data_IF_889510121284
#
_entry.id   IF_889510121284
#
_cell.length_a   1.000
_cell.length_b   1.000
_cell.length_c   1.000
_cell.angle_alpha   90.00
_cell.angle_beta   90.00
_cell.angle_gamma   90.00
#
_symmetry.space_group_name_H-M   'P 1'
#
loop_
_entity.id
_entity.type
_entity.pdbx_description
1 polymer ?
#
# COMPACT_ATOMS: atom_id res chain seq x y z
N UNK A 1 10.45 -9.70 -9.28
CA UNK A 1 9.18 -9.42 -8.65
C UNK A 1 10.99 -8.49 -7.94
N UNK A 2 10.82 -7.22 -8.17
CA UNK A 2 11.86 -6.01 -6.87
C UNK A 2 11.18 -5.64 -5.81
N UNK A 3 11.40 -5.78 -4.84
CA UNK A 3 11.12 -5.14 -3.55
C UNK A 3 11.11 -3.32 -3.63
N UNK A 4 10.02 -3.05 -3.24
CA UNK A 4 9.83 -1.31 -3.31
C UNK A 4 9.63 -1.07 -1.90
N UNK A 5 10.71 -0.21 -1.44
CA UNK A 5 11.01 0.47 -0.16
C UNK A 5 9.87 0.81 0.70
N UNK A 6 8.85 0.40 1.42
CA UNK A 6 7.68 1.32 1.12
C UNK A 6 7.16 1.66 2.76
N UNK A 7 6.42 2.15 3.44
CA UNK A 7 6.30 2.30 5.01
C UNK A 7 4.74 3.05 5.12
N UNK A 8 3.55 2.17 6.20
CA UNK A 8 2.31 2.95 6.41
C UNK A 8 2.65 4.22 7.02
N UNK A 9 1.79 4.96 6.73
CA UNK A 9 1.58 6.59 7.31
C UNK A 9 0.74 7.05 7.75
N UNK A 10 -0.52 6.37 6.90
CA UNK A 10 -1.39 6.55 7.90
C UNK A 10 -2.69 5.02 7.49
N UNK A 11 -3.68 4.91 9.04
CA UNK A 11 -4.31 4.00 8.95
C UNK A 11 -5.93 4.73 9.31
N UNK A 12 -6.96 4.76 8.93
CA UNK A 12 -7.98 5.00 9.12
C UNK A 12 -9.16 3.89 8.88
N UNK A 13 -9.96 3.71 10.25
CA UNK A 13 -11.53 2.52 10.03
C UNK A 13 -12.69 3.89 9.50
N UNK A 14 -13.38 3.69 8.58
CA UNK A 14 -14.30 4.36 7.96
C UNK A 14 -15.46 2.89 7.94
N UNK A 15 -16.17 3.15 8.91
CA UNK A 15 -17.62 2.03 8.70
C UNK A 15 -16.84 0.82 9.00
N UNK A 16 -16.85 -0.01 8.04
CA UNK A 16 -16.81 -1.55 7.46
C UNK A 16 -15.59 -1.53 6.51
N UNK A 17 -14.24 -0.54 6.53
CA UNK A 17 -13.41 -0.13 5.32
C UNK A 17 -12.17 -0.45 6.31
N UNK A 18 -10.69 -0.53 5.73
CA UNK A 18 -9.56 0.43 6.03
C UNK A 18 -9.13 0.36 5.43
N UNK A 19 -8.46 2.26 5.35
CA UNK A 19 -7.91 2.74 4.04
C UNK A 19 -6.78 2.71 5.08
N UNK A 20 -5.69 2.51 4.29
CA UNK A 20 -4.26 2.69 4.86
C UNK A 20 -3.47 3.46 3.87
N UNK A 21 -2.80 4.42 4.21
CA UNK A 21 -1.88 5.00 3.33
C UNK A 21 -0.39 4.58 3.55
N UNK A 22 0.13 4.74 2.25
CA UNK A 22 1.56 3.53 2.24
C UNK A 22 2.53 5.13 1.75
N UNK A 23 3.81 5.67 1.87
CA UNK A 23 4.79 6.19 1.22
C UNK A 23 5.98 4.89 0.47
N UNK A 24 6.13 5.70 -0.47
CA UNK A 24 7.43 4.67 -1.14
C UNK A 24 8.20 5.66 -0.80
N UNK A 25 9.56 5.23 -0.59
CA UNK A 25 10.85 5.87 0.18
C UNK A 25 11.73 6.04 -0.95
N UNK A 26 11.03 5.57 -2.37
CA UNK A 26 12.30 5.60 -3.66
C UNK A 26 11.33 6.52 -4.53
N UNK A 27 12.03 6.92 -5.85
CA UNK A 27 11.05 7.75 -6.88
C UNK A 27 10.44 6.21 -7.55
N UNK A 28 9.34 5.78 -7.63
CA UNK A 28 8.39 5.10 -8.74
C UNK A 28 7.59 5.57 -9.62
N UNK A 29 7.90 5.06 -11.08
CA UNK A 29 6.98 5.92 -12.07
C UNK A 29 6.24 4.76 -12.97
N UNK A 30 6.11 3.48 -12.59
CA UNK A 30 5.55 2.80 -12.79
C UNK A 30 3.45 3.39 -12.49
N UNK A 31 2.85 2.27 -13.03
CA UNK A 31 1.59 2.22 -12.52
C UNK A 31 0.64 1.39 -11.11
N UNK A 32 -0.56 1.23 -10.30
CA UNK A 32 -0.40 0.95 -9.83
C UNK A 32 -0.60 -0.68 -9.92
N UNK A 33 -0.95 -0.95 -11.24
CA UNK A 33 -1.17 -2.02 -11.48
C UNK A 33 -0.03 -3.08 -11.43
N UNK A 34 1.26 -2.67 -11.79
CA UNK A 34 2.31 -2.62 -11.75
C UNK A 34 3.12 -3.21 -10.30
N UNK A 35 2.07 -2.71 -9.46
CA UNK A 35 2.28 -3.41 -7.67
C UNK A 35 2.27 -4.65 -7.74
N UNK A 36 3.00 -5.37 -6.64
CA UNK A 36 2.24 -6.81 -5.63
C UNK A 36 2.12 -6.42 -4.62
N UNK A 37 1.26 -7.00 -4.45
CA UNK A 37 1.21 -6.75 -2.62
C UNK A 37 1.62 -8.35 -2.32
N UNK A 38 1.79 -8.54 -0.74
CA UNK A 38 2.12 -9.46 0.05
C UNK A 38 0.50 -10.32 0.00
N UNK A 39 0.56 -11.33 1.09
CA UNK A 39 -0.77 -11.89 1.78
C UNK A 39 -1.79 -11.47 1.70
N UNK A 40 -1.72 -9.74 2.82
CA UNK A 40 -3.00 -9.04 2.47
C UNK A 40 -3.58 -8.16 1.30
N UNK A 41 -4.09 -8.47 0.35
CA UNK A 41 -4.21 -7.60 -0.92
C UNK A 41 -5.59 -6.79 -0.67
N UNK A 42 -5.18 -5.20 -1.25
CA UNK A 42 -6.23 -4.09 -0.88
C UNK A 42 -7.35 -4.89 -1.77
N UNK A 43 -8.54 -3.84 -1.60
CA UNK A 43 -9.54 -4.60 -2.69
C UNK A 43 -9.55 -3.31 -3.42
N UNK A 44 -8.67 -2.13 -3.66
CA UNK A 44 -8.69 -1.10 -4.36
C UNK A 44 -7.45 -0.49 -3.77
N UNK A 45 -6.78 0.02 -4.93
CA UNK A 45 -5.56 1.48 -4.50
C UNK A 45 -5.45 2.34 -5.77
N UNK A 46 -4.59 3.24 -5.21
CA UNK A 46 -4.48 4.27 -6.09
C UNK A 46 -2.99 5.31 -5.80
N UNK A 47 -2.20 5.13 -6.85
CA UNK A 47 -0.40 5.21 -6.92
C UNK A 47 -0.76 6.46 -7.10
N UNK A 48 0.06 7.93 -6.72
CA UNK A 48 0.06 9.63 -6.57
C UNK A 48 1.14 9.66 -5.98
N UNK A 49 1.79 10.40 -6.60
CA UNK A 49 3.70 11.13 -6.06
C UNK A 49 3.96 10.18 -5.36
N UNK A 50 4.05 8.90 -5.75
CA UNK A 50 4.81 7.81 -4.64
C UNK A 50 3.87 7.69 -3.28
N UNK A 51 2.56 7.87 -3.16
CA UNK A 51 1.85 7.70 -1.94
C UNK A 51 0.91 6.76 -2.76
N UNK A 52 0.52 5.87 -1.97
CA UNK A 52 -0.43 5.05 -2.01
C UNK A 52 -1.48 4.55 -1.39
N UNK A 53 -2.61 5.33 -1.43
CA UNK A 53 -3.92 4.93 -0.47
C UNK A 53 -4.71 3.62 -1.25
N UNK A 54 -4.80 3.05 0.40
CA UNK A 54 -5.27 1.36 -0.62
C UNK A 54 -6.85 1.46 0.85
N UNK A 55 -7.65 0.73 0.79
CA UNK A 55 -9.02 0.14 1.03
C UNK A 55 -8.68 -1.21 1.41
N UNK A 56 -8.89 -1.89 2.11
CA UNK A 56 -9.68 -3.03 2.82
C UNK A 56 -10.84 -3.56 3.48
N UNK A 57 -11.31 -4.30 2.64
CA UNK A 57 -12.70 -5.10 3.89
C UNK A 57 -12.46 -5.37 4.80
N UNK A 58 -11.10 -5.98 5.37
CA UNK A 58 -10.91 -6.71 6.06
C UNK A 58 -9.43 -6.08 6.74
N UNK A 59 -9.83 -5.84 8.58
CA UNK A 59 -8.22 -5.46 9.09
C UNK A 59 -6.92 -5.80 8.92
N UNK A 60 -6.01 -4.98 7.86
CA UNK A 60 -4.79 -6.03 6.98
C UNK A 60 -3.87 -5.80 8.26
N UNK A 61 -4.03 -5.76 9.31
CA UNK A 61 -3.15 -6.09 10.37
C UNK A 61 -1.69 -5.40 10.61
N UNK A 62 -1.81 -4.05 10.31
CA UNK A 62 -1.05 -3.17 9.85
C UNK A 62 -1.18 -2.20 10.87
N UNK A 63 0.44 -1.31 11.33
CA UNK A 63 0.39 -0.64 12.17
C UNK A 63 1.08 0.91 11.64
N UNK A 64 0.93 1.91 11.85
CA UNK A 64 1.59 3.36 11.81
C UNK A 64 3.23 3.18 11.53
N UNK A 65 3.79 3.25 10.64
CA UNK A 65 5.06 3.07 10.75
C UNK A 65 6.04 2.07 10.28
N UNK A 66 4.67 0.85 9.96
CA UNK A 66 5.49 -0.42 9.54
C UNK A 66 5.47 -0.32 8.57
N UNK A 67 7.21 -1.12 8.07
CA UNK A 67 7.15 -1.64 6.78
C UNK A 67 6.08 -2.22 5.64
N UNK A 68 5.61 -1.68 4.40
CA UNK A 68 5.06 -2.40 3.97
C UNK A 68 5.33 -3.09 2.63
N UNK A 69 4.84 -4.45 2.79
CA UNK A 69 5.57 -5.28 1.83
C UNK A 69 4.87 -4.84 0.30
N UNK A 70 5.93 -4.73 -0.34
CA UNK A 70 5.52 -4.55 -1.79
C UNK A 70 6.22 -4.36 -2.80
N UNK A 71 6.09 -4.72 -3.77
CA UNK A 71 6.85 -5.25 -4.85
C UNK A 71 6.71 -4.62 -6.28
N UNK A 72 7.41 -4.56 -7.66
CA UNK A 72 7.28 -4.44 -8.52
C UNK A 72 6.94 -5.64 -9.40
N UNK A 73 6.32 -5.78 -10.25
CA UNK A 73 6.37 -7.09 -11.06
C UNK A 73 7.00 -7.04 -12.27
N UNK A 74 8.07 -5.66 -12.63
CA UNK A 74 8.96 -5.62 -13.69
C UNK A 74 10.07 -4.99 -12.97
#
# INVERSE_FOLDING_TARGET
MTSLPAQVIAIEKRADQYQVVVQLRTKYRGSFNTLAFGETKPYIGFLKDGRLDLVYYRDPGLNLGDPFPLWTLH
#
